data_IF_375560605284
#
_entry.id   IF_375560605284
#
_cell.length_a   1.000
_cell.length_b   1.000
_cell.length_c   1.000
_cell.angle_alpha   90.00
_cell.angle_beta   90.00
_cell.angle_gamma   90.00
#
_symmetry.space_group_name_H-M   'P 1'
#
loop_
_entity.id
_entity.type
_entity.pdbx_description
1 polymer ?
#
# COMPACT_ATOMS: atom_id res chain seq x y z
N UNK A 1 13.92 -2.99 11.89
CA UNK A 1 12.67 -3.05 11.33
C UNK A 1 12.33 -2.56 10.12
N UNK A 2 13.08 -0.72 9.79
CA UNK A 2 12.85 -0.24 8.78
C UNK A 2 13.53 -0.92 7.33
N UNK A 3 14.33 -1.59 7.55
CA UNK A 3 15.58 -2.21 6.27
C UNK A 3 14.57 -3.74 5.76
N UNK A 4 14.01 -4.12 6.55
CA UNK A 4 13.05 -5.37 6.24
C UNK A 4 11.59 -4.52 5.89
N UNK A 5 11.04 -3.83 6.08
CA UNK A 5 10.20 -3.42 5.42
C UNK A 5 10.27 -2.87 4.02
N UNK A 6 11.88 -2.10 3.64
CA UNK A 6 12.18 -1.93 2.35
C UNK A 6 12.18 -3.17 1.69
N UNK A 7 12.60 -3.88 2.72
CA UNK A 7 13.51 -5.47 1.75
C UNK A 7 12.06 -5.92 0.81
N UNK A 8 11.16 -5.90 1.83
CA UNK A 8 9.68 -6.27 1.59
C UNK A 8 8.96 -5.67 -0.17
N UNK A 9 9.58 -4.48 0.07
CA UNK A 9 8.59 -3.50 -1.20
C UNK A 9 9.37 -3.91 -2.38
N UNK A 10 10.91 -3.98 -1.78
CA UNK A 10 11.73 -4.20 -3.14
C UNK A 10 11.35 -5.75 -3.61
N UNK A 11 11.27 -6.85 -2.91
CA UNK A 11 11.00 -8.06 -3.19
C UNK A 11 9.60 -8.28 -4.19
N UNK A 12 8.90 -7.49 -3.47
CA UNK A 12 7.35 -7.25 -4.70
C UNK A 12 7.75 -7.00 -5.97
N UNK A 13 8.28 -5.23 -5.84
CA UNK A 13 8.72 -4.63 -6.85
C UNK A 13 9.27 -5.85 -8.19
N UNK A 14 10.78 -6.61 -7.22
CA UNK A 14 11.42 -7.57 -8.43
C UNK A 14 10.58 -8.73 -8.70
N UNK A 15 9.41 -9.10 -8.06
CA UNK A 15 8.78 -10.28 -9.03
C UNK A 15 7.42 -9.68 -9.56
N UNK A 16 6.92 -8.58 -9.54
CA UNK A 16 5.60 -8.34 -10.47
C UNK A 16 5.75 -7.19 -11.41
N UNK A 17 6.75 -6.40 -11.42
CA UNK A 17 7.34 -5.66 -12.17
C UNK A 17 7.84 -5.71 -13.40
N UNK A 18 8.60 -7.01 -13.54
CA UNK A 18 9.25 -7.54 -14.69
C UNK A 18 8.08 -8.21 -15.71
N UNK A 19 7.52 -8.90 -15.11
CA UNK A 19 6.31 -9.88 -15.65
C UNK A 19 5.49 -8.57 -16.65
N UNK A 20 4.93 -7.58 -15.87
CA UNK A 20 3.96 -6.51 -16.23
C UNK A 20 4.59 -6.01 -17.55
N UNK A 21 6.08 -5.40 -17.17
CA UNK A 21 6.99 -4.57 -18.75
C UNK A 21 7.09 -5.87 -19.64
N UNK A 22 7.05 -7.01 -19.33
CA UNK A 22 7.87 -7.89 -20.41
C UNK A 22 6.52 -8.19 -21.55
N UNK A 23 5.07 -8.37 -20.73
CA UNK A 23 3.85 -8.44 -21.29
C UNK A 23 3.51 -7.12 -21.69
N UNK A 24 4.20 -6.12 -21.26
CA UNK A 24 3.45 -4.63 -22.23
C UNK A 24 1.85 -4.50 -21.34
N UNK A 25 1.90 -4.97 -20.27
CA UNK A 25 0.81 -4.67 -19.64
C UNK A 25 0.64 -3.45 -18.66
N UNK A 26 0.66 -1.81 -19.55
CA UNK A 26 0.62 -1.00 -18.61
C UNK A 26 -0.39 -0.09 -17.87
N UNK A 27 -1.57 -0.78 -18.06
CA UNK A 27 -2.78 -0.57 -17.46
C UNK A 27 -2.30 -1.34 -16.35
N UNK A 28 -2.40 -2.30 -16.11
CA UNK A 28 -1.97 -3.43 -15.20
C UNK A 28 -0.66 -2.64 -14.10
N UNK A 29 0.38 -2.16 -14.56
CA UNK A 29 1.29 -1.68 -14.30
C UNK A 29 1.08 -0.59 -13.70
N UNK A 30 -0.13 0.39 -14.14
CA UNK A 30 -0.87 1.61 -13.15
C UNK A 30 -1.39 1.28 -12.25
N UNK A 31 -2.23 0.67 -12.54
CA UNK A 31 -3.16 0.01 -11.19
C UNK A 31 -2.57 -0.84 -9.97
N UNK A 32 -1.50 -1.67 -10.89
CA UNK A 32 -0.27 -2.14 -9.44
C UNK A 32 0.41 -0.82 -8.56
N UNK A 33 0.97 -0.02 -9.49
CA UNK A 33 1.74 1.12 -8.95
C UNK A 33 1.22 2.16 -8.11
N UNK A 34 -0.20 2.47 -8.28
CA UNK A 34 -1.28 3.30 -7.57
C UNK A 34 -1.38 2.26 -6.14
N UNK A 35 -1.92 1.11 -6.22
CA UNK A 35 -1.53 0.63 -5.34
C UNK A 35 -0.31 0.04 -4.39
N UNK A 36 0.24 -0.24 -5.17
CA UNK A 36 1.76 -0.08 -4.39
C UNK A 36 1.93 1.39 -3.68
N UNK A 37 2.23 1.99 -4.31
CA UNK A 37 2.24 3.63 -3.41
C UNK A 37 1.45 3.72 -2.45
N UNK A 38 0.27 3.32 -2.32
CA UNK A 38 -0.85 3.40 -1.35
C UNK A 38 -0.22 2.77 -0.22
N UNK A 39 0.01 1.35 -0.18
CA UNK A 39 1.12 0.57 0.68
C UNK A 39 2.31 1.32 0.89
N UNK A 40 3.43 1.44 0.18
CA UNK A 40 4.53 2.21 0.79
C UNK A 40 4.61 3.21 2.23
N UNK A 41 3.19 4.19 1.38
CA UNK A 41 3.04 5.48 2.24
C UNK A 41 2.36 4.99 3.79
N UNK A 42 1.55 4.30 3.54
CA UNK A 42 1.00 3.87 4.79
C UNK A 42 1.64 2.90 5.84
N UNK A 43 2.51 2.02 5.29
CA UNK A 43 3.36 0.88 5.83
C UNK A 43 4.84 2.51 6.77
N UNK A 44 5.04 3.33 5.46
CA UNK A 44 6.29 4.55 6.32
C UNK A 44 5.59 5.01 7.55
N UNK A 45 4.46 5.58 7.31
CA UNK A 45 3.47 6.48 7.29
C UNK A 45 3.18 5.84 9.30
N UNK A 46 3.20 4.62 9.15
CA UNK A 46 2.62 3.97 10.30
C UNK A 46 3.93 3.77 11.11
N UNK A 47 5.04 3.45 10.52
CA UNK A 47 6.55 2.67 11.19
C UNK A 47 7.06 4.50 11.59
N UNK A 48 6.80 5.75 10.87
CA UNK A 48 7.00 7.05 11.44
C UNK A 48 5.86 7.52 12.34
N UNK A 49 4.93 7.27 12.68
CA UNK A 49 3.46 7.81 13.52
C UNK A 49 3.16 8.89 12.75
N UNK A 50 3.21 9.14 11.57
CA UNK A 50 2.23 10.23 10.92
C UNK A 50 0.86 10.10 11.46
N UNK A 51 0.10 10.97 10.98
CA UNK A 51 -1.08 11.06 11.31
C UNK A 51 -1.67 10.12 10.40
N UNK A 52 -1.89 9.67 9.40
CA UNK A 52 -2.80 8.74 8.24
C UNK A 52 -4.12 9.11 8.53
N UNK A 53 -4.80 9.23 7.97
CA UNK A 53 -6.31 9.16 7.88
C UNK A 53 -6.14 7.66 8.06
N UNK A 54 -7.12 7.14 9.19
CA UNK A 54 -7.69 5.73 9.57
C UNK A 54 -9.33 5.24 9.06
N UNK A 55 -9.26 4.52 7.74
CA UNK A 55 -10.63 4.71 7.61
C UNK A 55 -11.38 3.83 8.47
N UNK A 56 -11.25 2.77 9.55
CA UNK A 56 -11.20 2.20 10.44
C UNK A 56 -12.45 2.96 11.27
N UNK A 57 -11.47 4.26 11.83
CA UNK A 57 -12.37 5.16 12.66
C UNK A 57 -13.46 5.87 12.11
N UNK A 58 -13.80 6.08 10.45
CA UNK A 58 -14.90 6.22 9.83
C UNK A 58 -16.25 5.01 9.85
N UNK A 59 -15.56 4.28 9.93
CA UNK A 59 -16.33 2.79 10.28
C UNK A 59 -17.03 2.68 11.53
N UNK A 60 -15.85 2.68 12.39
CA UNK A 60 -16.34 2.87 13.80
C UNK A 60 -17.54 4.01 14.08
N UNK A 61 -17.31 5.00 13.77
CA UNK A 61 -18.40 6.03 14.24
C UNK A 61 -19.68 5.52 13.66
N UNK A 62 -19.79 4.94 12.49
CA UNK A 62 -21.16 4.63 11.63
C UNK A 62 -21.77 3.75 12.14
N UNK A 63 -20.72 2.44 13.00
CA UNK A 63 -20.93 1.29 13.39
C UNK A 63 -21.58 1.37 14.79
N UNK A 64 -20.91 2.64 15.83
CA UNK A 64 -21.23 2.89 17.11
C UNK A 64 -22.71 3.73 17.14
N UNK A 65 -22.56 4.36 16.01
CA UNK A 65 -23.99 4.86 16.07
C UNK A 65 -25.51 4.20 15.75
N UNK A 66 -25.08 2.64 16.06
CA UNK A 66 -26.70 1.53 16.13
C UNK A 66 -26.92 1.15 17.16
N UNK A 67 -28.04 1.91 17.56
CA UNK A 67 -28.65 0.86 19.04
C UNK A 67 -28.69 -0.26 18.24
#
# INVERSE_FOLDING_TARGET
MIVLLVLVFVIIILVDVPPLIKQRMWRELAAFSVLFIIGVVYSLGQFYHWPLPNPVKGLEMLFTIKP
#
